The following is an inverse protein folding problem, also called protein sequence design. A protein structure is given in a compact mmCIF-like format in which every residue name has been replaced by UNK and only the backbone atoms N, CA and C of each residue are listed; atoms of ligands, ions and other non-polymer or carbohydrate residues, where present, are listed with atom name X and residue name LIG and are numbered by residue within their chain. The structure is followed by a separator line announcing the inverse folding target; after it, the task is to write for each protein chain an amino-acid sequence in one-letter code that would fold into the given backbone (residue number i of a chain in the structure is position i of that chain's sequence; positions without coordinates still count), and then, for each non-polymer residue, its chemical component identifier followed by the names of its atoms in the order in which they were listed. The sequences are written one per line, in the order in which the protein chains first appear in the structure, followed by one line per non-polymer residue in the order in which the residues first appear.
data_IF_154204387259
#
_entry.id   IF_154204387259
#
_cell.length_a   1.000
_cell.length_b   1.000
_cell.length_c   1.000
_cell.angle_alpha   90.00
_cell.angle_beta   90.00
_cell.angle_gamma   90.00
#
_symmetry.space_group_name_H-M   'P 1'
#
loop_
_entity.id
_entity.type
_entity.pdbx_description
1 polymer ?
#
# COMPACT_ATOMS: atom_id res chain seq x y z
N UNK A 1 -21.74 -11.31 17.20
CA UNK A 1 -22.79 -12.16 17.37
C UNK A 1 -22.95 -13.51 16.57
N UNK A 2 -22.90 -14.74 16.36
CA UNK A 2 -23.14 -15.35 15.21
C UNK A 2 -24.49 -16.32 16.10
N UNK A 3 -25.83 -16.56 14.88
CA UNK A 3 -26.97 -17.15 14.98
C UNK A 3 -26.84 -18.84 14.54
N UNK A 4 -26.86 -19.36 15.18
CA UNK A 4 -26.40 -20.85 13.98
C UNK A 4 -27.64 -21.74 13.94
N UNK A 5 -29.26 -20.85 14.24
CA UNK A 5 -30.68 -21.38 13.98
C UNK A 5 -30.41 -20.76 12.13
N UNK A 6 -29.85 -19.60 11.73
CA UNK A 6 -30.01 -19.00 10.80
C UNK A 6 -28.45 -18.60 9.87
N UNK A 7 -27.58 -19.37 10.95
CA UNK A 7 -26.32 -18.95 10.33
C UNK A 7 -25.78 -17.87 10.07
N UNK A 8 -26.21 -16.57 10.72
CA UNK A 8 -25.88 -15.31 10.09
C UNK A 8 -24.82 -14.44 11.30
N UNK A 9 -23.72 -14.23 10.59
CA UNK A 9 -22.84 -13.51 12.00
C UNK A 9 -22.83 -12.17 11.48
N UNK A 10 -23.38 -11.51 13.15
CA UNK A 10 -23.09 -10.45 12.91
C UNK A 10 -21.71 -9.53 13.21
N UNK A 11 -21.21 -9.41 12.19
CA UNK A 11 -19.91 -9.10 12.63
C UNK A 11 -19.50 -7.68 12.85
N UNK A 12 -20.14 -7.02 13.15
CA UNK A 12 -19.85 -5.84 13.61
C UNK A 12 -18.99 -4.86 12.27
N UNK A 13 -17.77 -4.24 12.91
CA UNK A 13 -17.41 -3.35 11.72
C UNK A 13 -16.14 -4.37 10.55
N UNK A 14 -16.10 -5.86 11.03
CA UNK A 14 -15.40 -6.91 10.13
C UNK A 14 -16.53 -6.56 8.52
N UNK A 15 -15.52 -6.96 7.64
CA UNK A 15 -16.02 -6.92 6.40
C UNK A 15 -17.40 -6.35 5.92
N UNK A 16 -17.22 -5.19 6.47
CA UNK A 16 -17.57 -3.81 5.71
C UNK A 16 -16.74 -2.94 4.93
N UNK A 17 -17.50 -2.17 4.45
CA UNK A 17 -16.44 -1.10 3.01
C UNK A 17 -17.12 0.20 3.30
N UNK A 18 -16.40 1.05 2.61
CA UNK A 18 -16.76 2.80 2.39
C UNK A 18 -17.95 2.26 1.25
N UNK A 19 -18.80 3.76 0.97
CA UNK A 19 -19.41 3.90 -0.14
C UNK A 19 -20.55 3.49 0.67
N UNK A 20 -22.09 4.11 -0.15
CA UNK A 20 -23.21 4.45 0.12
C UNK A 20 -23.76 3.16 -0.48
N UNK A 21 -24.69 2.15 0.03
CA UNK A 21 -25.23 0.75 -0.60
C UNK A 21 -25.97 1.02 -1.96
N UNK A 22 -26.46 2.77 -2.16
CA UNK A 22 -27.62 2.83 -3.51
C UNK A 22 -26.14 3.35 -4.57
N UNK A 23 -24.66 3.02 -4.51
CA UNK A 23 -23.88 2.66 -5.28
C UNK A 23 -23.35 1.91 -6.08
N UNK A 24 -23.62 1.08 -7.36
CA UNK A 24 -23.22 0.24 -7.86
C UNK A 24 -20.96 0.47 -8.13
N UNK A 25 -20.91 -0.50 -7.24
CA UNK A 25 -19.33 -0.53 -7.08
C UNK A 25 -18.59 -1.63 -6.55
N UNK A 26 -17.46 -1.80 -7.04
CA UNK A 26 -16.82 -3.53 -6.43
C UNK A 26 -16.23 -3.22 -5.04
N UNK A 27 -17.03 -4.68 -4.64
CA UNK A 27 -16.49 -4.59 -2.40
C UNK A 27 -15.19 -4.30 -2.49
N UNK A 28 -14.18 -5.12 -3.46
CA UNK A 28 -13.08 -5.46 -2.83
C UNK A 28 -11.96 -4.15 -2.71
N UNK A 29 -12.22 -3.33 -3.47
CA UNK A 29 -11.38 -2.26 -3.23
C UNK A 29 -11.77 -1.36 -2.23
N UNK A 30 -13.06 -0.80 -1.72
CA UNK A 30 -13.73 -0.15 -0.76
C UNK A 30 -13.53 -0.72 0.44
N UNK A 31 -13.50 -2.53 0.59
CA UNK A 31 -13.62 -2.95 1.70
C UNK A 31 -11.83 -2.94 2.00
N UNK A 32 -10.87 -2.97 1.28
CA UNK A 32 -9.35 -2.73 1.38
C UNK A 32 -8.93 -1.25 2.21
N UNK A 33 -9.86 -0.26 1.57
CA UNK A 33 -9.50 0.85 2.07
C UNK A 33 -10.22 0.80 3.82
N UNK A 34 -11.02 0.85 3.64
CA UNK A 34 -11.94 0.00 5.05
C UNK A 34 -11.30 -0.75 5.81
N UNK A 35 -10.33 -1.90 5.65
CA UNK A 35 -10.08 -2.78 6.08
C UNK A 35 -8.57 -1.89 6.51
N UNK A 36 -7.65 -1.55 5.98
CA UNK A 36 -6.59 -0.84 6.17
C UNK A 36 -6.53 0.41 6.89
N UNK A 37 -7.68 1.05 6.86
CA UNK A 37 -8.09 2.77 7.32
C UNK A 37 -7.98 1.92 9.07
N UNK A 38 -9.26 0.72 9.23
CA UNK A 38 -9.53 1.07 10.43
C UNK A 38 -9.20 -0.11 10.90
N UNK A 39 -8.54 -1.36 10.58
CA UNK A 39 -8.37 -2.78 11.27
C UNK A 39 -7.12 -2.77 11.11
N UNK A 40 -6.16 -1.97 10.02
CA UNK A 40 -4.86 -2.41 9.57
C UNK A 40 -3.84 -3.13 10.10
N UNK A 41 -3.73 -1.98 11.65
CA UNK A 41 -2.64 -2.46 12.84
C UNK A 41 -3.24 -3.66 13.77
N UNK A 42 -4.63 -4.18 13.49
CA UNK A 42 -4.62 -5.17 14.70
C UNK A 42 -4.50 -6.75 13.48
N UNK A 43 -3.77 -6.92 12.82
CA UNK A 43 -3.94 -8.18 12.23
C UNK A 43 -3.93 -9.44 12.66
N UNK A 44 -3.00 -9.74 13.72
CA UNK A 44 -2.96 -10.54 14.39
C UNK A 44 -4.55 -11.25 15.66
N UNK A 45 -4.99 -9.89 15.95
CA UNK A 45 -6.36 -10.12 16.09
C UNK A 45 -7.37 -10.51 15.43
N UNK A 46 -7.21 -10.11 14.12
CA UNK A 46 -8.24 -10.24 12.78
C UNK A 46 -7.75 -12.17 12.72
N UNK A 47 -6.58 -12.03 12.64
CA UNK A 47 -6.55 -13.55 12.50
C UNK A 47 -6.70 -14.78 13.21
N UNK A 48 -6.56 -14.53 14.64
CA UNK A 48 -7.20 -15.35 15.60
C UNK A 48 -8.64 -15.21 15.90
N UNK A 49 -9.40 -14.35 15.10
CA UNK A 49 -11.17 -14.26 14.68
C UNK A 49 -11.10 -14.90 13.89
N UNK A 50 -10.97 -15.15 12.45
CA UNK A 50 -10.81 -15.89 11.22
C UNK A 50 -10.85 -16.95 11.67
N UNK A 51 -9.68 -17.48 12.96
CA UNK A 51 -9.58 -19.23 12.82
C UNK A 51 -10.55 -19.75 13.54
N UNK A 52 -11.28 -19.00 14.79
CA UNK A 52 -12.48 -19.16 15.64
C UNK A 52 -13.54 -19.38 14.53
N UNK A 53 -13.55 -18.40 13.50
CA UNK A 53 -14.89 -18.18 12.79
C UNK A 53 -14.99 -19.53 11.47
N UNK A 54 -13.74 -20.06 11.34
CA UNK A 54 -13.30 -21.00 10.64
C UNK A 54 -13.98 -22.51 10.88
N UNK A 55 -14.43 -23.12 11.89
CA UNK A 55 -15.23 -23.96 12.86
C UNK A 55 -17.53 -23.38 12.90
N UNK A 56 -17.53 -22.64 12.08
CA UNK A 56 -18.70 -22.28 11.90
C UNK A 56 -19.34 -22.44 10.74
N UNK A 57 -20.78 -23.06 10.83
CA UNK A 57 -21.49 -22.87 9.21
C UNK A 57 -22.14 -21.74 8.95
N UNK A 58 -21.49 -20.97 8.26
CA UNK A 58 -21.68 -19.24 7.94
C UNK A 58 -22.65 -19.36 6.38
N UNK A 59 -23.21 -18.52 6.31
CA UNK A 59 -24.35 -18.67 5.11
C UNK A 59 -24.57 -17.25 4.78
N UNK A 60 -24.79 -16.23 6.14
CA UNK A 60 -24.98 -15.08 5.76
C UNK A 60 -23.82 -14.16 6.56
N UNK A 61 -23.23 -13.38 6.32
CA UNK A 61 -22.69 -11.75 6.75
C UNK A 61 -23.42 -10.64 7.05
N UNK A 62 -23.78 -9.94 7.91
CA UNK A 62 -24.10 -8.47 8.49
C UNK A 62 -23.44 -7.58 9.06
N UNK A 63 -22.81 -6.76 8.24
CA UNK A 63 -21.57 -5.94 8.95
C UNK A 63 -22.64 -4.45 9.10
N UNK A 64 -21.98 -3.80 9.92
CA UNK A 64 -22.61 -2.57 10.60
C UNK A 64 -21.87 -1.79 9.04
N UNK A 65 -21.08 -1.75 8.57
CA UNK A 65 -20.67 -1.15 7.03
C UNK A 65 -20.67 -1.59 5.70
N UNK A 66 -21.94 -1.30 5.22
CA UNK A 66 -21.70 -2.37 3.49
C UNK A 66 -22.73 -3.03 3.46
N UNK A 67 -22.59 -3.78 2.61
CA UNK A 67 -23.86 -4.76 2.17
C UNK A 67 -23.69 -6.09 3.10
N UNK A 68 -25.15 -6.58 2.72
CA UNK A 68 -24.87 -8.07 3.63
C UNK A 68 -24.34 -9.01 2.52
N UNK A 69 -23.28 -9.86 3.15
CA UNK A 69 -22.51 -10.66 2.52
C UNK A 69 -23.16 -11.95 2.34
N UNK A 70 -23.57 -12.95 1.42
CA UNK A 70 -24.45 -14.48 1.06
C UNK A 70 -23.11 -15.27 0.22
N UNK A 71 -23.34 -16.44 0.94
CA UNK A 71 -22.77 -17.70 0.95
C UNK A 71 -21.51 -17.74 -0.39
N UNK A 72 -22.00 -17.06 -1.68
CA UNK A 72 -21.35 -17.27 -2.71
C UNK A 72 -20.20 -16.20 -2.90
N UNK A 73 -20.28 -15.37 -1.99
CA UNK A 73 -19.14 -14.24 -1.48
C UNK A 73 -18.32 -14.50 -0.67
N UNK A 74 -18.48 -15.47 0.29
CA UNK A 74 -18.05 -15.61 1.32
C UNK A 74 -15.98 -16.18 0.94
N UNK A 75 -15.99 -16.91 0.22
CA UNK A 75 -14.90 -17.64 0.06
C UNK A 75 -13.64 -16.00 -0.34
N UNK A 76 -14.13 -15.44 -1.04
CA UNK A 76 -13.75 -14.51 -1.26
C UNK A 76 -13.16 -13.32 -0.84
N UNK A 77 -14.50 -13.33 0.42
CA UNK A 77 -14.36 -12.09 1.19
C UNK A 77 -13.37 -12.00 2.46
N UNK A 78 -13.18 -13.37 2.76
CA UNK A 78 -12.71 -14.63 3.81
C UNK A 78 -11.01 -14.60 3.38
N UNK A 79 -10.83 -15.02 1.84
CA UNK A 79 -9.47 -14.93 1.50
C UNK A 79 -8.69 -13.40 1.60
N UNK A 80 -9.62 -12.86 1.00
CA UNK A 80 -9.26 -10.81 1.36
C UNK A 80 -8.50 -10.92 2.54
N UNK A 81 -9.48 -11.24 3.83
CA UNK A 81 -9.29 -10.59 4.86
C UNK A 81 -8.09 -11.55 5.68
N UNK A 82 -7.97 -13.00 5.35
CA UNK A 82 -6.75 -13.59 5.64
C UNK A 82 -5.45 -12.90 5.31
N UNK A 83 -5.51 -12.39 3.80
CA UNK A 83 -4.61 -11.49 3.24
C UNK A 83 -4.18 -10.81 3.75
N UNK A 84 -4.81 -9.70 3.90
CA UNK A 84 -4.84 -8.24 4.77
C UNK A 84 -4.54 -8.13 6.36
N UNK A 85 -5.35 -9.31 6.86
CA UNK A 85 -4.35 -9.59 8.33
C UNK A 85 -3.35 -10.11 8.65
N UNK A 86 -2.60 -10.87 7.81
CA UNK A 86 -2.03 -11.69 7.50
C UNK A 86 -0.14 -10.45 6.77
N UNK A 87 -1.11 -9.56 6.40
CA UNK A 87 0.31 -8.71 5.55
C UNK A 87 0.60 -9.21 4.59
N UNK A 88 -0.19 -9.86 4.15
CA UNK A 88 0.55 -9.95 2.54
C UNK A 88 -0.17 -9.60 1.40
N UNK A 89 0.91 -9.33 0.74
CA UNK A 89 0.76 -8.49 -0.71
C UNK A 89 -0.26 -9.12 -1.82
N UNK A 90 -1.49 -8.67 -1.93
CA UNK A 90 -2.72 -9.31 -2.80
C UNK A 90 -1.93 -9.59 -4.30
N UNK A 91 -1.22 -8.66 -4.78
CA UNK A 91 -1.01 -8.89 -6.21
C UNK A 91 0.50 -8.31 -6.09
N UNK A 92 1.33 -9.70 -6.69
CA UNK A 92 2.86 -8.92 -7.47
C UNK A 92 2.76 -8.10 -8.19
N UNK A 93 3.05 -6.56 -8.04
CA UNK A 93 3.30 -5.44 -8.52
C UNK A 93 3.72 -4.19 -7.96
N UNK A 94 4.12 -3.13 -8.36
CA UNK A 94 4.85 -1.84 -8.13
C UNK A 94 3.42 -0.72 -7.72
N UNK A 95 3.69 0.02 -6.44
CA UNK A 95 2.93 1.06 -6.61
C UNK A 95 4.19 2.30 -6.68
N UNK A 96 4.14 2.92 -7.54
CA UNK A 96 5.36 4.03 -7.52
C UNK A 96 4.91 5.58 -6.91
N UNK A 97 5.05 5.64 -5.81
CA UNK A 97 4.46 6.84 -5.13
C UNK A 97 5.01 8.22 -4.76
N UNK A 98 4.80 9.16 -5.52
CA UNK A 98 5.96 10.50 -5.28
C UNK A 98 5.15 11.23 -4.97
N UNK A 99 5.96 12.70 -4.85
CA UNK A 99 5.76 14.21 -4.57
C UNK A 99 6.57 14.44 -5.11
N UNK A 100 6.36 15.96 -5.96
CA UNK A 100 7.18 17.35 -7.17
C UNK A 100 6.54 18.10 -6.69
N UNK A 101 7.25 19.24 -6.67
CA UNK A 101 7.36 20.44 -6.30
C UNK A 101 7.34 21.38 -7.49
N UNK A 102 7.97 21.35 -8.55
CA UNK A 102 9.17 21.54 -9.97
C UNK A 102 8.58 20.66 -10.79
N UNK A 103 8.21 19.29 -10.73
CA UNK A 103 8.04 18.45 -11.99
C UNK A 103 8.89 17.63 -12.41
N UNK A 104 10.47 17.58 -11.91
CA UNK A 104 11.36 16.90 -12.06
C UNK A 104 11.12 15.48 -11.30
N UNK A 105 10.55 15.82 -9.74
CA UNK A 105 10.57 14.31 -9.64
C UNK A 105 9.57 13.64 -9.80
N UNK A 106 8.60 13.93 -10.53
CA UNK A 106 7.21 13.51 -11.05
C UNK A 106 7.95 12.80 -12.23
N UNK A 107 8.77 13.64 -13.24
CA UNK A 107 9.43 13.00 -14.31
C UNK A 107 10.34 11.87 -14.21
N UNK A 108 10.90 11.90 -12.67
CA UNK A 108 11.76 10.91 -12.47
C UNK A 108 10.62 9.59 -12.34
N UNK A 109 9.74 9.98 -11.47
CA UNK A 109 9.12 8.55 -11.14
C UNK A 109 8.30 7.67 -11.94
N UNK A 110 7.80 9.05 -13.08
CA UNK A 110 7.33 8.43 -14.81
C UNK A 110 8.04 7.65 -15.33
N UNK A 111 8.98 8.32 -15.83
CA UNK A 111 10.41 7.25 -16.40
C UNK A 111 10.77 5.70 -15.80
N UNK A 112 10.74 5.64 -14.26
CA UNK A 112 10.96 4.57 -14.04
C UNK A 112 9.97 3.37 -14.00
N UNK A 113 8.75 4.12 -13.79
CA UNK A 113 7.82 4.04 -14.31
C UNK A 113 7.09 3.24 -15.39
N UNK A 114 7.51 3.67 -16.60
CA UNK A 114 7.42 3.27 -18.02
C UNK A 114 8.07 2.60 -18.13
N UNK A 115 9.23 2.32 -17.55
CA UNK A 115 10.56 1.38 -17.72
C UNK A 115 9.80 0.13 -16.87
N UNK A 116 9.59 -0.03 -15.84
CA UNK A 116 8.76 -1.23 -14.87
C UNK A 116 7.61 -1.78 -16.29
N UNK A 117 7.59 -0.95 -16.66
CA UNK A 117 6.08 -1.51 -17.24
C UNK A 117 6.61 -2.62 -18.74
N UNK A 118 7.63 -2.18 -19.37
CA UNK A 118 8.70 -2.34 -20.68
C UNK A 118 9.13 -3.68 -20.07
N UNK A 119 9.83 -3.74 -18.40
CA UNK A 119 9.78 -5.09 -18.05
C UNK A 119 8.66 -5.97 -17.62
N UNK A 120 7.66 -6.00 -18.13
CA UNK A 120 6.10 -6.63 -17.56
C UNK A 120 5.91 -6.48 -16.44
N UNK A 121 6.24 -5.37 -15.80
CA UNK A 121 5.98 -5.51 -14.10
C UNK A 121 4.19 -4.45 -14.36
N UNK A 122 3.40 -4.63 -13.59
CA UNK A 122 2.41 -4.34 -12.79
C UNK A 122 2.71 -3.13 -12.20
N UNK A 123 2.38 -1.92 -12.65
CA UNK A 123 2.97 -0.39 -12.07
C UNK A 123 1.48 0.77 -11.89
N UNK A 124 1.48 1.12 -10.86
CA UNK A 124 0.72 1.90 -10.31
C UNK A 124 0.99 3.44 -9.94
N UNK A 125 1.35 4.63 -10.19
CA UNK A 125 1.50 5.53 -10.10
C UNK A 125 1.29 6.42 -9.47
N UNK A 126 0.96 7.31 -8.13
CA UNK A 126 0.31 7.92 -7.28
C UNK A 126 1.17 9.42 -7.42
N UNK A 127 0.56 10.50 -7.24
CA UNK A 127 0.80 11.74 -6.66
C UNK A 127 0.55 12.00 -5.11
N UNK A 128 0.88 11.37 -3.87
CA UNK A 128 0.79 11.98 -2.99
C UNK A 128 0.26 13.48 -2.49
N UNK A 129 0.83 14.33 -3.58
CA UNK A 129 -0.10 15.68 -3.23
C UNK A 129 -1.32 15.99 -3.55
N UNK A 130 -1.91 15.22 -4.18
CA UNK A 130 -2.63 15.30 -5.42
C UNK A 130 -3.98 13.95 -5.03
N UNK A 131 -3.68 12.58 -4.71
CA UNK A 131 -3.98 11.89 -4.84
C UNK A 131 -5.36 11.92 -3.30
N UNK A 132 -6.04 10.92 -3.14
CA UNK A 132 -6.85 10.70 -2.05
C UNK A 132 -5.61 9.57 -1.33
N UNK A 133 -4.71 10.15 -0.29
CA UNK A 133 -3.97 9.35 1.05
C UNK A 133 -4.44 8.14 1.25
N UNK A 134 -5.98 7.63 1.43
CA UNK A 134 -6.01 6.63 2.33
C UNK A 134 -6.36 5.78 1.41
N UNK A 135 -6.53 6.24 -0.35
CA UNK A 135 -6.53 5.08 -1.55
C UNK A 135 -5.28 4.61 -1.79
N UNK A 136 -3.86 5.79 -1.87
CA UNK A 136 -2.35 5.31 -1.98
C UNK A 136 -1.66 4.57 -0.44
N UNK A 137 -2.58 4.64 0.80
CA UNK A 137 -2.20 3.80 1.59
C UNK A 137 -2.24 2.22 1.10
N UNK A 138 -4.03 2.30 0.74
CA UNK A 138 -4.56 0.69 0.62
C UNK A 138 -3.80 0.41 -0.78
N UNK A 139 -3.43 0.91 -1.59
CA UNK A 139 -2.77 0.75 -2.86
C UNK A 139 -0.90 0.02 -2.57
N UNK A 140 -0.33 0.71 -1.61
CA UNK A 140 0.72 0.30 -0.77
C UNK A 140 0.28 -1.11 -0.04
N UNK A 141 -0.75 -1.56 0.45
CA UNK A 141 -0.58 -2.75 1.04
C UNK A 141 -1.26 -3.68 0.26
N UNK A 142 -1.40 -3.27 -0.56
CA UNK A 142 -2.06 -4.04 -2.16
C UNK A 142 -1.11 -4.82 -2.94
N UNK A 143 -0.01 -4.33 -3.25
CA UNK A 143 0.79 -4.47 -4.12
C UNK A 143 2.31 -4.92 -2.74
N UNK A 144 3.24 -5.83 -3.57
CA UNK A 144 4.47 -6.54 -3.06
C UNK A 144 5.26 -5.43 -2.83
N UNK A 145 5.89 -4.31 -3.50
CA UNK A 145 6.38 -3.27 -4.14
C UNK A 145 6.28 -1.99 -3.82
N UNK A 146 7.31 -1.09 -2.95
CA UNK A 146 6.80 0.46 -2.81
C UNK A 146 8.17 1.46 -3.72
N UNK A 147 7.66 1.86 -4.47
CA UNK A 147 8.66 3.03 -5.03
C UNK A 147 8.37 4.26 -3.90
N UNK A 148 9.23 4.94 -3.70
CA UNK A 148 9.02 6.13 -2.63
C UNK A 148 10.06 7.32 -3.55
N UNK A 149 9.29 8.55 -4.37
CA UNK A 149 10.08 9.43 -4.72
C UNK A 149 9.88 10.73 -4.51
N UNK A 150 10.29 11.55 -3.61
CA UNK A 150 10.09 12.72 -2.97
C UNK A 150 11.83 13.91 -2.80
N UNK A 151 11.07 15.05 -3.09
CA UNK A 151 12.55 16.23 -2.63
C UNK A 151 12.76 15.88 -1.47
N UNK A 152 13.87 15.96 -1.32
CA UNK A 152 14.70 17.28 0.38
C UNK A 152 14.19 18.12 0.74
N UNK A 153 13.31 18.31 1.28
CA UNK A 153 12.63 19.93 1.90
C UNK A 153 12.93 19.91 3.55
N UNK A 154 13.66 21.15 3.60
CA UNK A 154 14.09 21.77 4.86
C UNK A 154 14.62 20.24 5.93
N UNK A 155 15.74 19.58 4.65
CA UNK A 155 16.70 18.92 5.53
C UNK A 155 15.65 17.43 5.67
N UNK A 156 14.52 17.61 5.64
CA UNK A 156 13.67 16.40 5.60
C UNK A 156 12.98 15.61 4.42
N UNK A 157 11.99 15.03 4.65
CA UNK A 157 11.01 14.59 3.15
C UNK A 157 9.90 15.57 3.16
N UNK A 158 9.42 15.71 2.35
CA UNK A 158 7.64 16.41 1.44
C UNK A 158 7.11 16.17 2.52
N UNK A 159 6.67 17.05 2.99
CA UNK A 159 5.01 16.75 4.14
C UNK A 159 4.24 15.38 4.06
N UNK A 160 3.18 15.44 2.21
CA UNK A 160 3.03 14.53 1.94
C UNK A 160 3.69 13.05 1.85
N UNK A 161 4.80 13.03 1.39
CA UNK A 161 5.85 11.48 1.70
C UNK A 161 5.79 11.28 3.16
N UNK A 162 6.12 12.25 4.02
CA UNK A 162 6.02 12.04 5.69
C UNK A 162 4.72 11.23 6.04
N UNK A 163 3.70 11.90 5.81
CA UNK A 163 2.21 12.21 6.37
C UNK A 163 2.12 9.94 5.66
N UNK A 164 2.16 10.19 4.70
CA UNK A 164 1.80 8.80 3.77
C UNK A 164 2.80 7.83 4.55
N UNK A 165 4.27 7.75 4.66
CA UNK A 165 4.65 6.53 5.65
C UNK A 165 4.97 6.58 6.87
N UNK A 166 4.28 7.69 8.00
CA UNK A 166 3.60 7.81 9.35
C UNK A 166 2.06 6.88 8.83
N UNK A 167 1.45 7.08 8.29
CA UNK A 167 0.01 6.07 8.02
C UNK A 167 0.85 4.75 7.95
N UNK A 168 1.56 3.85 7.02
CA UNK A 168 2.03 2.70 6.99
C UNK A 168 2.17 1.99 7.79
N UNK A 169 3.54 2.95 8.92
CA UNK A 169 4.01 2.18 9.77
C UNK A 169 3.31 2.55 11.08
N UNK A 170 2.03 3.30 10.90
CA UNK A 170 0.97 2.98 11.94
C UNK A 170 0.33 1.64 12.09
N UNK A 171 0.11 1.31 10.62
CA UNK A 171 -0.33 0.25 10.35
C UNK A 171 0.22 -1.18 10.37
N UNK A 172 1.51 -1.06 11.19
CA UNK A 172 2.61 -2.15 10.66
C UNK A 172 2.55 -2.60 9.19
N UNK A 173 2.45 -1.59 8.13
CA UNK A 173 3.21 -2.00 6.77
C UNK A 173 4.74 -2.95 7.21
N UNK A 174 4.50 -3.91 6.42
CA UNK A 174 6.08 -5.21 6.54
C UNK A 174 5.38 -6.26 5.35
N UNK A 175 6.54 -7.05 5.68
CA UNK A 175 6.62 -8.04 4.45
C UNK A 175 6.33 -7.48 2.91
N UNK A 176 7.71 -6.28 2.25
CA UNK A 176 7.69 -5.71 0.64
C UNK A 176 8.65 -5.39 0.58
N UNK A 177 9.24 -5.22 -0.51
CA UNK A 177 10.33 -4.62 -1.05
C UNK A 177 9.87 -3.00 -1.39
N UNK A 178 10.89 -1.98 -0.64
CA UNK A 178 10.77 -0.49 -0.43
C UNK A 178 12.42 0.04 -1.40
N UNK A 179 11.68 0.61 -2.35
CA UNK A 179 12.89 1.67 -2.95
C UNK A 179 12.72 2.49 -2.92
N UNK A 180 13.59 3.46 -2.96
CA UNK A 180 13.56 4.96 -2.70
C UNK A 180 14.29 5.77 -3.85
N UNK A 181 13.67 7.12 -4.00
CA UNK A 181 14.16 7.94 -4.60
C UNK A 181 14.28 9.31 -4.61
N UNK A 182 15.22 9.87 -4.42
CA UNK A 182 15.11 11.41 -4.06
C UNK A 182 15.85 12.65 -4.75
N UNK A 183 15.56 13.83 -4.73
CA UNK A 183 15.95 14.58 -5.23
C UNK A 183 16.33 15.86 -4.50
N UNK A 184 17.04 16.27 -4.71
CA UNK A 184 17.74 17.52 -4.44
C UNK A 184 19.13 18.47 -4.84
N UNK A 185 19.10 19.77 -4.77
CA UNK A 185 19.70 20.55 -5.73
C UNK A 185 21.25 20.10 -5.55
N UNK A 186 21.59 20.28 -4.00
CA UNK A 186 23.05 20.40 -2.89
C UNK A 186 23.01 19.76 -2.32
N UNK A 187 22.35 19.34 -1.32
CA UNK A 187 21.96 18.58 -0.14
C UNK A 187 20.85 17.42 -0.10
N UNK A 188 20.83 16.46 -1.17
CA UNK A 188 19.69 15.54 -0.83
C UNK A 188 19.89 14.71 0.36
N UNK A 189 18.97 14.64 0.99
CA UNK A 189 18.67 13.85 2.47
C UNK A 189 17.31 13.00 2.56
N UNK A 190 16.59 12.90 1.72
CA UNK A 190 15.44 12.46 1.80
C UNK A 190 15.38 10.78 1.78
N UNK A 191 16.26 10.62 1.18
CA UNK A 191 16.24 8.86 1.10
C UNK A 191 16.52 8.10 2.56
N UNK A 192 17.72 9.02 3.21
CA UNK A 192 18.02 8.79 4.57
C UNK A 192 17.02 8.71 5.24
N UNK A 193 17.08 10.09 5.63
CA UNK A 193 14.80 10.10 5.99
C UNK A 193 14.53 8.94 6.30
N UNK A 194 13.67 8.91 4.57
CA UNK A 194 13.11 7.89 4.51
C UNK A 194 13.64 6.31 5.05
N UNK A 195 14.92 6.03 4.88
CA UNK A 195 15.46 4.81 5.40
C UNK A 195 14.82 4.73 7.03
N UNK A 196 15.30 6.05 7.88
CA UNK A 196 14.99 5.89 9.40
C UNK A 196 13.71 5.73 9.30
N UNK A 197 12.93 6.50 8.79
CA UNK A 197 11.59 6.21 9.49
C UNK A 197 10.69 4.95 9.19
N UNK A 198 11.65 3.95 8.44
CA UNK A 198 11.12 2.38 8.41
C UNK A 198 11.87 1.73 8.92
N UNK A 199 12.57 2.23 9.97
CA UNK A 199 13.72 1.07 11.36
C UNK A 199 12.65 0.37 11.77
N UNK A 200 11.54 0.65 12.38
CA UNK A 200 11.12 -0.19 13.32
C UNK A 200 10.05 -0.64 12.37
N UNK A 201 9.90 -0.92 11.27
CA UNK A 201 9.01 -1.59 10.58
C UNK A 201 9.57 -3.07 10.36
N UNK A 202 8.27 -4.39 10.33
CA UNK A 202 8.77 -5.24 10.20
C UNK A 202 9.34 -5.91 8.77
N UNK A 203 10.05 -6.95 8.59
CA UNK A 203 10.19 -8.04 7.25
C UNK A 203 9.73 -6.60 6.09
N UNK A 204 10.49 -5.75 5.87
CA UNK A 204 10.69 -4.53 4.99
C UNK A 204 12.35 -4.86 4.49
N UNK A 205 12.30 -5.50 3.19
CA UNK A 205 13.68 -5.25 2.16
C UNK A 205 13.88 -3.63 1.59
N UNK A 206 14.72 -2.92 2.10
CA UNK A 206 14.89 -1.76 1.49
C UNK A 206 16.05 -1.84 0.65
N UNK A 207 16.06 -1.54 -0.76
CA UNK A 207 16.82 -2.01 -1.77
C UNK A 207 18.01 -0.82 -1.44
N UNK A 208 18.83 -1.54 -1.75
CA UNK A 208 20.48 -0.42 -1.62
C UNK A 208 20.31 0.19 -2.65
N UNK A 209 19.63 0.34 -4.29
CA UNK A 209 20.27 1.39 -5.20
C UNK A 209 19.02 2.33 -4.87
N UNK A 210 19.79 3.30 -5.01
CA UNK A 210 19.15 4.88 -4.48
C UNK A 210 18.90 5.95 -5.78
N UNK A 211 17.94 5.62 -6.31
CA UNK A 211 17.65 7.20 -7.26
C UNK A 211 18.27 9.00 -6.46
N UNK A 212 19.51 9.27 -6.74
CA UNK A 212 19.37 10.82 -6.54
C UNK A 212 19.54 11.72 -7.89
N UNK A 213 18.36 12.52 -7.52
CA UNK A 213 18.36 13.02 -8.35
C UNK A 213 18.84 14.83 -8.04
N UNK A 214 19.59 15.12 -8.83
CA UNK A 214 20.01 16.63 -8.54
C UNK A 214 19.27 18.02 -9.30
N UNK A 215 17.86 18.40 -8.77
CA UNK A 215 17.10 18.69 -9.77
C UNK A 215 16.86 17.79 -11.03
N UNK A 216 17.17 17.78 -12.31
CA UNK A 216 16.48 17.29 -12.95
C UNK A 216 17.41 15.89 -13.16
N UNK A 217 17.26 14.96 -14.31
CA UNK A 217 17.97 13.58 -14.44
C UNK A 217 18.68 14.12 -15.53
N UNK A 218 20.27 13.48 -14.81
CA UNK A 218 21.56 13.29 -15.70
C UNK A 218 21.76 11.80 -16.24
N UNK A 219 22.86 11.83 -16.60
CA UNK A 219 23.24 10.65 -17.44
C UNK A 219 23.95 9.32 -15.70
N UNK A 220 24.15 10.18 -14.75
CA UNK A 220 24.21 9.54 -13.66
C UNK A 220 22.93 9.22 -12.89
N UNK A 221 22.12 9.92 -12.54
CA UNK A 221 21.00 9.94 -12.00
C UNK A 221 19.65 8.62 -12.99
N UNK A 222 20.32 8.63 -14.31
CA UNK A 222 19.54 7.76 -15.43
C UNK A 222 19.84 6.46 -14.79
N UNK A 223 21.56 5.84 -15.23
CA UNK A 223 22.05 4.97 -14.70
C UNK A 223 21.80 4.47 -13.54
N UNK A 224 21.36 5.29 -12.45
CA UNK A 224 20.81 4.83 -11.11
C UNK A 224 19.53 4.26 -11.61
N UNK A 225 18.51 4.74 -12.30
CA UNK A 225 16.94 4.67 -12.41
C UNK A 225 17.13 3.23 -13.03
N UNK A 226 18.01 2.83 -14.06
CA UNK A 226 17.82 2.02 -15.09
C UNK A 226 18.22 0.82 -13.90
N UNK A 227 19.34 0.90 -12.63
CA UNK A 227 19.58 -0.33 -12.18
C UNK A 227 18.68 -0.43 -10.75
N UNK A 228 18.01 0.58 -10.58
CA UNK A 228 17.18 0.17 -9.73
C UNK A 228 15.66 -0.23 -9.91
N UNK A 229 15.09 -0.26 -11.69
CA UNK A 229 14.38 -1.02 -12.76
C UNK A 229 15.03 -1.96 -12.45
N UNK A 230 16.09 -3.01 -12.66
CA UNK A 230 16.53 -4.06 -13.02
C UNK A 230 16.50 -4.61 -11.50
N UNK A 231 16.76 -3.89 -10.49
CA UNK A 231 16.61 -4.78 -9.23
C UNK A 231 15.53 -5.05 -8.81
N UNK A 232 13.99 -3.94 -9.04
CA UNK A 232 13.24 -4.44 -9.04
C UNK A 232 12.26 -5.32 -9.51
N UNK A 233 12.73 -5.82 -10.46
CA UNK A 233 12.26 -6.32 -11.50
C UNK A 233 12.73 -8.08 -11.28
N UNK A 234 13.51 -8.19 -10.49
CA UNK A 234 14.13 -9.49 -9.99
C UNK A 234 14.07 -10.14 -8.63
N UNK A 235 13.06 -8.90 -8.03
CA UNK A 235 12.44 -9.26 -6.52
C UNK A 235 11.25 -10.12 -6.48
#
# INVERSE_FOLDING_TARGET
TYDDADKVLFSADAFGKFGALDVEEEWLPEARRYFIGIVGKYGVQVQAVLKKAAGLDIETICSLHGPILHKEQLADVLAAYDTWSAYRPETDGILVAYTSIYGHTADAAEQLAEELRTKGQQVVVMDLARCDMAEAVAQAFRFSKLVLATPTYNGDVFPFTKTFIEHLTERNYQNRTVALMENGSWAPTAARVMRKMFESSKNLTILDETVTVKGSLDDASTAQLHALADALSKC
#
